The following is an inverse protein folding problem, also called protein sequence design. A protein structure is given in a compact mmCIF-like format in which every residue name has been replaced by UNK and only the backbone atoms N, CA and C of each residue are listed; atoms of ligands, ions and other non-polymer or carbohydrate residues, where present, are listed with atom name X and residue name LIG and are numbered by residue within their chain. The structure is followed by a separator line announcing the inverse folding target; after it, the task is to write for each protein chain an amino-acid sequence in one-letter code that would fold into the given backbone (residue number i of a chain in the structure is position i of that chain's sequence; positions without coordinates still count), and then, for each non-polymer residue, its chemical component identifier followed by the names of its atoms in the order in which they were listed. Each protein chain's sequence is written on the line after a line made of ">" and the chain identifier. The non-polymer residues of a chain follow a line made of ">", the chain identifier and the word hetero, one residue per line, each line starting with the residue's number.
data_IF_071733465510
#
_entry.id   IF_071733465510
#
_cell.length_a   1.000
_cell.length_b   1.000
_cell.length_c   1.000
_cell.angle_alpha   90.00
_cell.angle_beta   90.00
_cell.angle_gamma   90.00
#
_symmetry.space_group_name_H-M   'P 1'
#
loop_
_entity.id
_entity.type
_entity.pdbx_description
1 polymer ?
#
# COMPACT_ATOMS: atom_id res chain seq x y z
N UNK A 1 -14.58 6.56 13.60
CA UNK A 1 -13.90 4.85 13.33
C UNK A 1 -15.67 3.71 13.64
N UNK A 2 -15.54 3.41 12.06
CA UNK A 2 -16.59 2.26 12.08
C UNK A 2 -16.16 1.14 12.80
N UNK A 3 -17.24 0.43 13.51
CA UNK A 3 -17.37 -0.66 13.63
C UNK A 3 -16.99 -2.05 13.10
N UNK A 4 -15.64 -2.82 12.91
CA UNK A 4 -15.90 -3.85 11.90
C UNK A 4 -16.92 -4.79 11.45
N UNK A 5 -17.55 -5.17 12.33
CA UNK A 5 -18.81 -5.71 11.95
C UNK A 5 -20.01 -5.34 11.54
N UNK A 6 -19.86 -4.01 11.74
CA UNK A 6 -20.67 -2.58 10.44
C UNK A 6 -20.50 -2.86 9.52
N UNK A 7 -19.00 -2.44 9.18
CA UNK A 7 -18.58 -2.54 8.10
C UNK A 7 -18.39 -4.25 7.30
N UNK A 8 -18.75 -4.75 7.59
CA UNK A 8 -18.38 -6.46 7.26
C UNK A 8 -19.98 -6.84 6.81
N UNK A 9 -20.71 -6.11 7.17
CA UNK A 9 -22.39 -5.73 7.36
C UNK A 9 -22.47 -5.66 5.70
N UNK A 10 -21.87 -3.98 5.15
CA UNK A 10 -22.19 -3.76 3.89
C UNK A 10 -21.07 -4.41 3.05
N UNK A 11 -20.19 -5.03 3.25
CA UNK A 11 -19.76 -5.72 1.95
C UNK A 11 -20.65 -7.52 2.00
N UNK A 12 -21.21 -7.81 3.10
CA UNK A 12 -22.16 -8.87 2.83
C UNK A 12 -23.39 -8.24 2.25
N UNK A 13 -24.40 -7.59 2.10
CA UNK A 13 -24.81 -6.65 1.33
C UNK A 13 -24.76 -6.22 -0.11
N UNK A 14 -23.62 -5.95 -0.32
CA UNK A 14 -22.70 -5.39 -1.68
C UNK A 14 -22.40 -6.43 -2.37
N UNK A 15 -22.20 -7.51 -1.61
CA UNK A 15 -21.85 -9.22 -2.48
C UNK A 15 -23.61 -9.74 -2.93
N UNK A 16 -24.39 -9.46 -2.37
CA UNK A 16 -25.84 -9.70 -2.28
C UNK A 16 -26.88 -8.81 -3.62
N UNK A 17 -26.01 -8.06 -3.53
CA UNK A 17 -26.58 -7.39 -5.02
C UNK A 17 -25.77 -7.04 -6.18
N UNK A 18 -24.15 -7.28 -6.19
CA UNK A 18 -23.92 -7.46 -7.02
C UNK A 18 -23.88 -8.27 -8.35
N UNK A 19 -24.80 -9.35 -8.57
CA UNK A 19 -25.47 -10.09 -9.29
C UNK A 19 -26.42 -9.37 -10.26
N UNK A 20 -26.69 -8.45 -9.40
CA UNK A 20 -28.06 -7.70 -10.31
C UNK A 20 -27.45 -6.53 -11.12
N UNK A 21 -26.81 -6.33 -10.52
CA UNK A 21 -25.86 -4.90 -11.08
C UNK A 21 -24.59 -5.37 -12.23
N UNK A 22 -24.15 -6.34 -12.31
CA UNK A 22 -22.78 -6.74 -13.00
C UNK A 22 -23.07 -8.03 -13.76
N UNK A 23 -24.30 -8.97 -13.53
CA UNK A 23 -24.25 -9.93 -13.98
C UNK A 23 -23.81 -11.14 -13.15
N UNK A 24 -23.86 -12.67 -13.57
CA UNK A 24 -23.20 -13.82 -13.42
C UNK A 24 -21.94 -13.85 -13.96
N UNK A 25 -21.07 -14.50 -12.90
CA UNK A 25 -19.60 -15.17 -13.34
C UNK A 25 -19.92 -16.02 -15.01
N UNK A 26 -18.83 -15.35 -15.70
CA UNK A 26 -18.46 -16.10 -16.63
C UNK A 26 -18.16 -17.33 -16.40
N UNK A 27 -18.95 -18.17 -17.48
CA UNK A 27 -18.16 -19.62 -17.64
C UNK A 27 -16.50 -19.89 -18.49
N UNK A 28 -15.96 -20.62 -17.58
CA UNK A 28 -14.51 -20.49 -17.53
C UNK A 28 -14.31 -21.97 -18.45
N UNK A 29 -13.74 -22.24 -19.61
CA UNK A 29 -13.61 -23.60 -19.69
C UNK A 29 -13.21 -24.53 -18.71
N UNK A 30 -13.35 -26.04 -18.31
CA UNK A 30 -13.23 -26.62 -17.38
C UNK A 30 -11.41 -26.63 -17.19
N UNK A 31 -10.66 -26.94 -18.08
CA UNK A 31 -9.69 -27.39 -18.41
C UNK A 31 -8.78 -25.93 -18.85
N UNK A 32 -7.26 -26.25 -18.00
CA UNK A 32 -6.43 -25.55 -17.84
C UNK A 32 -5.73 -25.40 -19.24
N UNK A 33 -5.49 -24.16 -20.10
CA UNK A 33 -4.40 -24.26 -21.36
C UNK A 33 -2.95 -25.02 -20.93
N UNK A 34 -1.87 -25.57 -21.29
CA UNK A 34 -1.44 -26.34 -21.05
C UNK A 34 -0.05 -24.92 -21.32
N UNK A 35 0.98 -25.11 -21.09
CA UNK A 35 2.24 -24.35 -20.91
C UNK A 35 1.85 -23.34 -19.36
N UNK A 36 3.09 -21.97 -19.57
CA UNK A 36 2.99 -21.57 -18.49
C UNK A 36 1.90 -20.93 -17.78
N UNK A 37 2.16 -20.66 -16.22
CA UNK A 37 0.93 -20.17 -15.54
C UNK A 37 0.61 -18.86 -15.99
N UNK A 38 -0.66 -18.32 -16.64
CA UNK A 38 -0.87 -16.83 -16.86
C UNK A 38 -1.29 -16.30 -15.42
N UNK A 39 -0.48 -15.59 -15.48
CA UNK A 39 -0.89 -13.95 -14.57
C UNK A 39 -1.53 -12.89 -15.28
N UNK A 40 -2.47 -12.46 -14.61
CA UNK A 40 -3.25 -11.47 -15.38
C UNK A 40 -2.81 -10.03 -14.25
N UNK A 41 -2.50 -8.97 -14.26
CA UNK A 41 -2.66 -7.36 -13.57
C UNK A 41 -3.76 -6.95 -14.10
N UNK A 42 -4.49 -6.46 -13.11
CA UNK A 42 -5.62 -5.02 -13.27
C UNK A 42 -5.40 -4.31 -13.05
N UNK A 43 -5.40 -3.12 -13.48
CA UNK A 43 -4.91 -1.37 -12.35
C UNK A 43 -5.21 -0.48 -13.57
N UNK A 44 -5.41 0.72 -12.85
CA UNK A 44 -5.15 2.09 -13.59
C UNK A 44 -4.23 2.59 -13.58
N UNK A 45 -2.97 2.53 -12.40
CA UNK A 45 -1.95 2.91 -12.22
C UNK A 45 -1.04 1.95 -12.76
N UNK A 46 -0.72 1.53 -13.98
CA UNK A 46 0.41 0.85 -14.76
C UNK A 46 1.04 1.90 -15.56
N UNK A 47 1.34 2.86 -14.73
CA UNK A 47 1.59 4.57 -15.36
C UNK A 47 2.44 4.95 -14.27
N UNK A 48 3.15 6.61 -14.39
CA UNK A 48 3.58 7.10 -13.44
C UNK A 48 2.62 7.18 -12.53
N UNK A 49 2.54 6.43 -11.11
CA UNK A 49 1.55 6.22 -10.30
C UNK A 49 2.89 5.72 -9.06
N UNK A 50 2.37 5.99 -7.66
CA UNK A 50 3.09 5.33 -6.39
C UNK A 50 3.12 3.95 -6.95
N UNK A 51 1.59 3.88 -6.66
CA UNK A 51 1.47 2.00 -6.80
C UNK A 51 2.19 1.64 -8.20
N UNK A 52 2.16 1.82 -9.41
CA UNK A 52 2.61 1.11 -10.84
C UNK A 52 4.14 1.39 -10.14
N UNK A 53 4.72 2.37 -9.89
CA UNK A 53 6.58 2.06 -9.07
C UNK A 53 6.15 1.71 -8.25
N UNK A 54 5.64 1.19 -7.06
CA UNK A 54 5.98 0.18 -6.14
C UNK A 54 6.02 -1.14 -6.82
N UNK A 55 4.72 -1.29 -7.05
CA UNK A 55 4.38 -2.80 -7.68
C UNK A 55 5.49 -3.08 -9.19
N UNK A 56 6.26 -1.74 -9.71
CA UNK A 56 7.44 -2.56 -10.64
C UNK A 56 8.35 -3.33 -9.74
N UNK A 57 9.16 -2.73 -8.94
CA UNK A 57 9.95 -2.68 -8.40
C UNK A 57 9.68 -4.79 -7.95
N UNK A 58 8.86 -5.28 -7.80
CA UNK A 58 8.38 -6.92 -7.81
C UNK A 58 8.29 -7.47 -9.22
N UNK A 59 7.43 -7.16 -9.44
CA UNK A 59 6.83 -7.61 -10.99
C UNK A 59 8.11 -7.83 -12.26
N UNK A 60 9.00 -6.84 -12.15
CA UNK A 60 10.02 -7.08 -12.99
C UNK A 60 10.81 -8.51 -12.81
N UNK A 61 10.66 -9.34 -11.25
CA UNK A 61 11.41 -9.98 -11.33
C UNK A 61 10.73 -11.51 -11.35
N UNK A 62 9.90 -11.61 -12.36
CA UNK A 62 9.25 -12.81 -12.45
C UNK A 62 9.79 -14.00 -13.10
N UNK A 63 9.73 -14.97 -12.23
CA UNK A 63 10.12 -15.99 -13.54
C UNK A 63 9.06 -16.42 -14.69
N UNK A 64 10.24 -15.70 -15.84
CA UNK A 64 9.41 -16.02 -17.54
C UNK A 64 9.11 -17.64 -17.87
N UNK A 65 9.89 -18.28 -17.46
CA UNK A 65 10.11 -19.93 -17.49
C UNK A 65 9.02 -20.25 -17.21
N UNK A 66 7.93 -20.32 -16.11
CA UNK A 66 7.35 -20.73 -15.37
C UNK A 66 6.21 -19.50 -15.57
N UNK A 67 5.95 -18.44 -15.68
CA UNK A 67 4.81 -17.56 -15.94
C UNK A 67 4.56 -16.49 -16.95
N UNK A 68 3.52 -16.45 -17.98
CA UNK A 68 3.33 -15.33 -18.90
C UNK A 68 2.34 -14.38 -18.20
N UNK A 69 2.74 -13.31 -18.56
CA UNK A 69 2.06 -11.82 -17.57
C UNK A 69 1.06 -11.04 -18.44
N UNK A 70 0.00 -11.19 -18.06
CA UNK A 70 -0.61 -10.51 -18.98
C UNK A 70 -1.14 -8.76 -18.25
N UNK A 71 -1.26 -7.72 -18.85
CA UNK A 71 -1.56 -6.28 -18.37
C UNK A 71 -2.41 -6.05 -18.60
N UNK A 72 -3.82 -5.21 -18.01
CA UNK A 72 -4.86 -4.92 -18.27
C UNK A 72 -5.16 -3.54 -17.53
N UNK A 73 -4.97 -2.27 -18.16
CA UNK A 73 -4.60 -0.94 -18.06
C UNK A 73 -5.96 -0.36 -18.14
N UNK A 74 -6.49 0.08 -17.00
CA UNK A 74 -7.82 0.46 -16.58
C UNK A 74 -8.10 2.14 -16.91
N UNK A 75 -6.61 2.65 -17.31
CA UNK A 75 -6.52 4.33 -17.50
C UNK A 75 -5.75 4.35 -19.04
N UNK A 76 -6.18 5.50 -19.37
CA UNK A 76 -5.94 5.98 -20.61
C UNK A 76 -4.76 6.92 -20.79
N UNK A 77 -4.44 6.92 -19.63
CA UNK A 77 -2.63 7.31 -19.84
C UNK A 77 -1.61 6.63 -20.11
N UNK A 78 -0.92 6.92 -21.19
CA UNK A 78 0.13 6.48 -21.31
C UNK A 78 1.52 7.18 -21.06
N UNK A 79 2.98 6.51 -20.27
CA UNK A 79 3.70 7.38 -20.23
C UNK A 79 4.70 6.90 -20.04
N UNK A 80 6.43 6.77 -19.43
CA UNK A 80 7.04 6.24 -19.47
C UNK A 80 7.20 4.96 -19.05
N UNK A 81 6.34 5.12 -17.54
CA UNK A 81 6.13 3.62 -16.91
C UNK A 81 5.38 3.06 -17.84
N UNK A 82 4.05 3.28 -18.10
CA UNK A 82 3.67 2.46 -19.00
C UNK A 82 4.26 1.80 -20.26
N UNK A 83 5.17 2.42 -21.12
CA UNK A 83 6.08 1.77 -22.06
C UNK A 83 6.81 0.44 -21.01
N UNK A 84 7.20 0.76 -19.48
CA UNK A 84 8.46 -0.30 -19.20
C UNK A 84 7.61 -1.43 -18.64
N UNK A 85 5.85 -1.23 -18.19
CA UNK A 85 5.09 -2.52 -18.00
C UNK A 85 4.81 -3.07 -19.69
N UNK A 86 4.43 -2.43 -20.93
CA UNK A 86 4.27 -2.95 -22.17
C UNK A 86 5.67 -3.75 -22.73
N UNK A 87 7.33 -3.20 -21.65
CA UNK A 87 8.25 -4.27 -21.88
C UNK A 87 8.28 -5.15 -21.32
N UNK A 88 7.80 -5.51 -20.11
CA UNK A 88 7.61 -6.51 -19.25
C UNK A 88 6.56 -7.25 -19.65
N UNK A 89 5.18 -7.02 -20.52
CA UNK A 89 4.55 -8.13 -20.61
C UNK A 89 4.57 -8.95 -21.64
N UNK A 90 4.56 -10.09 -21.62
CA UNK A 90 3.54 -10.79 -22.70
C UNK A 90 2.82 -10.31 -23.10
N UNK A 91 1.81 -10.06 -22.80
CA UNK A 91 0.09 -9.41 -23.39
C UNK A 91 0.17 -7.91 -22.65
N UNK A 92 0.10 -6.75 -22.70
CA UNK A 92 -0.66 -5.05 -22.88
C UNK A 92 -1.42 -5.00 -23.06
N UNK A 93 -2.56 -4.45 -22.93
CA UNK A 93 -3.90 -4.17 -23.09
C UNK A 93 -4.76 -2.74 -22.81
N UNK A 94 -5.21 -1.64 -23.38
CA UNK A 94 -5.65 -0.80 -22.25
C UNK A 94 -7.13 -0.94 -22.73
N UNK A 95 -7.81 -1.49 -21.34
CA UNK A 95 -9.42 -1.95 -21.35
C UNK A 95 -10.30 -0.79 -20.50
N UNK A 96 -9.75 0.61 -21.11
CA UNK A 96 -10.42 1.59 -19.74
C UNK A 96 -11.66 2.17 -20.53
N UNK A 97 -11.48 1.80 -21.87
CA UNK A 97 -12.97 2.76 -22.52
C UNK A 97 -13.83 1.40 -22.51
N UNK A 98 -13.72 0.03 -22.41
CA UNK A 98 -14.27 -0.90 -22.02
C UNK A 98 -15.30 -1.07 -21.48
N UNK A 99 -17.38 -1.08 -21.43
CA UNK A 99 -17.47 -1.47 -20.79
C UNK A 99 -17.32 -2.90 -19.76
N UNK A 100 -17.58 -2.62 -18.22
CA UNK A 100 -17.03 -3.66 -17.45
C UNK A 100 -17.23 -5.00 -17.45
N UNK A 101 -18.55 -5.34 -18.60
CA UNK A 101 -19.07 -6.94 -18.89
C UNK A 101 -18.20 -6.97 -19.79
N UNK A 102 -17.72 -6.20 -20.84
CA UNK A 102 -16.99 -6.50 -22.32
C UNK A 102 -15.37 -6.41 -21.84
N UNK A 103 -14.75 -5.64 -21.22
CA UNK A 103 -13.65 -6.04 -20.25
C UNK A 103 -13.64 -7.53 -19.94
N UNK A 104 -14.44 -7.68 -18.92
CA UNK A 104 -14.29 -9.04 -18.05
C UNK A 104 -14.37 -10.09 -19.44
N UNK A 105 -15.41 -10.00 -20.52
CA UNK A 105 -15.41 -11.27 -21.49
C UNK A 105 -14.15 -11.13 -22.03
N UNK A 106 -13.57 -9.84 -22.67
CA UNK A 106 -11.84 -9.59 -23.01
C UNK A 106 -11.07 -10.33 -21.92
N UNK A 107 -10.78 -10.27 -20.88
CA UNK A 107 -9.90 -10.76 -20.40
C UNK A 107 -10.32 -12.10 -19.93
N UNK A 108 -11.09 -12.89 -20.04
CA UNK A 108 -11.96 -14.23 -19.60
C UNK A 108 -11.23 -15.00 -21.64
N UNK A 109 -11.29 -14.27 -22.47
CA UNK A 109 -11.09 -14.75 -23.28
C UNK A 109 -9.25 -15.35 -23.88
N UNK A 110 -8.31 -14.24 -22.74
CA UNK A 110 -7.50 -15.04 -22.61
C UNK A 110 -6.95 -15.69 -21.97
N UNK A 111 -7.73 -16.42 -20.84
CA UNK A 111 -7.96 -18.26 -20.01
C UNK A 111 -6.81 -17.85 -19.05
N UNK A 112 -6.80 -16.69 -18.31
CA UNK A 112 -5.94 -16.72 -17.12
C UNK A 112 -6.06 -17.76 -16.58
N UNK A 113 -5.11 -18.21 -15.29
CA UNK A 113 -5.20 -18.47 -13.95
C UNK A 113 -5.29 -18.00 -12.53
N UNK A 114 -5.01 -16.49 -12.76
CA UNK A 114 -4.56 -15.95 -11.87
C UNK A 114 -5.04 -14.49 -12.37
N UNK A 115 -5.71 -13.78 -12.03
CA UNK A 115 -5.98 -12.59 -11.94
C UNK A 115 -5.94 -11.74 -10.57
N UNK A 116 -4.70 -10.32 -10.55
CA UNK A 116 -4.42 -10.11 -9.47
C UNK A 116 -5.05 -8.55 -9.84
N UNK A 117 -5.91 -7.88 -9.10
CA UNK A 117 -6.18 -6.45 -9.40
C UNK A 117 -5.80 -6.01 -8.28
N UNK A 118 -4.63 -4.97 -8.84
CA UNK A 118 -4.33 -3.66 -7.93
C UNK A 118 -4.98 -2.71 -7.46
N UNK A 119 -6.21 -2.47 -7.80
CA UNK A 119 -7.12 -1.56 -7.54
C UNK A 119 -7.85 -1.25 -6.59
N UNK A 120 -8.60 -2.40 -5.98
CA UNK A 120 -8.93 -2.82 -5.00
C UNK A 120 -10.49 -1.53 -4.65
N UNK A 121 -10.55 -0.88 -4.44
CA UNK A 121 -11.35 0.32 -3.85
C UNK A 121 -10.75 2.01 -4.20
N UNK A 122 -9.50 1.98 -4.83
CA UNK A 122 -8.94 3.16 -5.31
C UNK A 122 -9.75 3.65 -7.10
N UNK A 123 -9.34 4.63 -6.87
CA UNK A 123 -9.73 5.75 -8.48
C UNK A 123 -9.40 4.67 -9.56
N UNK A 124 -10.55 4.82 -10.14
CA UNK A 124 -10.57 3.66 -11.52
C UNK A 124 -10.31 2.13 -11.51
N UNK A 125 -10.99 1.60 -10.19
CA UNK A 125 -11.23 0.37 -9.95
C UNK A 125 -12.16 -0.15 -10.70
N UNK A 126 -12.61 -1.42 -10.99
CA UNK A 126 -13.59 -1.86 -12.31
C UNK A 126 -14.17 -2.93 -11.23
N UNK A 127 -14.70 -3.05 -10.17
CA UNK A 127 -15.36 -4.19 -9.34
C UNK A 127 -16.35 -4.85 -9.87
N UNK A 128 -17.03 -4.77 -11.03
CA UNK A 128 -17.64 -5.59 -11.96
C UNK A 128 -17.15 -6.50 -12.98
N UNK A 129 -15.79 -6.19 -12.97
CA UNK A 129 -14.99 -7.01 -14.21
C UNK A 129 -14.64 -8.45 -13.06
N UNK A 130 -14.38 -7.75 -11.93
CA UNK A 130 -14.05 -8.90 -10.65
C UNK A 130 -15.56 -9.73 -10.31
N UNK A 131 -16.94 -9.11 -9.94
CA UNK A 131 -17.63 -10.00 -9.58
C UNK A 131 -18.07 -11.02 -10.97
N UNK A 132 -17.62 -10.35 -12.63
CA UNK A 132 -18.04 -11.49 -13.18
C UNK A 132 -16.68 -12.68 -13.18
N UNK A 133 -15.73 -12.50 -12.88
CA UNK A 133 -14.69 -13.57 -12.58
C UNK A 133 -14.52 -14.21 -13.80
N UNK A 134 -13.56 -13.27 -14.28
CA UNK A 134 -12.73 -13.62 -15.83
C UNK A 134 -11.49 -14.42 -15.63
N UNK A 135 -11.36 -15.07 -15.02
CA UNK A 135 -9.84 -15.67 -14.55
C UNK A 135 -10.18 -17.24 -13.26
N UNK A 136 -9.87 -17.86 -13.49
CA UNK A 136 -10.02 -19.05 -12.66
C UNK A 136 -9.91 -18.54 -10.90
N UNK A 137 -8.50 -18.08 -10.87
CA UNK A 137 -8.19 -17.67 -9.39
C UNK A 137 -8.44 -15.83 -9.37
N UNK A 138 -9.01 -15.20 -8.57
CA UNK A 138 -9.38 -13.68 -8.40
C UNK A 138 -8.32 -13.44 -6.96
N UNK A 139 -7.52 -12.18 -7.00
CA UNK A 139 -6.62 -12.35 -5.91
C UNK A 139 -6.32 -10.78 -5.77
N UNK A 140 -6.56 -10.21 -4.90
CA UNK A 140 -6.50 -8.68 -4.63
C UNK A 140 -4.92 -8.42 -4.13
N UNK A 141 -4.63 -7.55 -4.06
CA UNK A 141 -3.23 -7.26 -3.93
C UNK A 141 -2.71 -5.86 -3.42
N UNK A 142 -2.46 -5.13 -2.17
CA UNK A 142 -1.71 -3.80 -1.75
C UNK A 142 -2.00 -2.98 -2.63
N UNK A 143 -3.48 -2.31 -3.25
CA UNK A 143 -3.60 -1.08 -3.65
C UNK A 143 -4.31 -0.50 -3.19
N UNK A 144 -5.15 -0.70 -2.08
CA UNK A 144 -6.18 -0.40 -0.72
C UNK A 144 -6.23 -1.25 0.45
N UNK A 145 -5.16 -0.77 1.56
CA UNK A 145 -5.84 -1.34 2.85
C UNK A 145 -7.56 -2.39 2.75
N UNK A 146 -8.55 -1.53 2.26
CA UNK A 146 -9.76 -2.40 2.03
C UNK A 146 -9.69 -3.79 1.47
N UNK A 147 -10.98 -4.64 1.74
CA UNK A 147 -11.40 -5.62 0.34
C UNK A 147 -12.44 -5.15 -0.43
N UNK A 148 -12.38 -5.76 -1.61
CA UNK A 148 -13.48 -5.49 -2.56
C UNK A 148 -14.76 -5.81 -2.36
N UNK A 149 -15.08 -6.82 -1.09
CA UNK A 149 -16.76 -7.21 -0.62
C UNK A 149 -17.12 -7.83 -2.13
N UNK A 150 -16.44 -9.00 -2.24
CA UNK A 150 -17.18 -9.79 -2.93
C UNK A 150 -16.59 -11.08 -2.72
N UNK A 151 -17.79 -12.26 -2.99
CA UNK A 151 -17.27 -13.76 -2.68
C UNK A 151 -16.67 -14.46 -3.49
N UNK A 152 -16.82 -13.70 -5.30
CA UNK A 152 -16.00 -14.34 -6.41
C UNK A 152 -14.62 -13.64 -5.95
N UNK A 153 -13.62 -12.78 -5.77
CA UNK A 153 -12.81 -12.66 -5.47
C UNK A 153 -12.34 -13.95 -4.41
N UNK A 154 -11.26 -14.57 -4.99
CA UNK A 154 -10.41 -15.84 -3.75
C UNK A 154 -10.20 -15.51 -2.89
N UNK A 155 -9.33 -14.55 -3.20
CA UNK A 155 -7.72 -14.43 -2.05
C UNK A 155 -7.84 -12.56 -2.01
N UNK A 156 -7.12 -12.54 -0.50
CA UNK A 156 -6.80 -11.25 -0.53
C UNK A 156 -5.14 -11.59 0.25
N UNK A 157 -4.10 -11.06 -0.51
CA UNK A 157 -2.86 -11.32 -0.70
C UNK A 157 -2.37 -10.59 1.41
N UNK A 158 -1.94 -11.15 1.64
CA UNK A 158 -1.49 -10.12 3.38
C UNK A 158 -0.15 -11.21 3.87
N UNK A 159 0.18 -10.33 4.20
CA UNK A 159 1.39 -11.25 5.43
C UNK A 159 1.10 -11.46 6.97
N UNK A 160 1.88 -12.11 7.68
CA UNK A 160 2.43 -12.45 8.92
C UNK A 160 1.75 -11.24 9.80
N UNK A 161 1.85 -10.23 9.44
CA UNK A 161 1.73 -8.67 10.41
C UNK A 161 0.92 -7.94 9.73
N UNK A 162 0.31 -7.75 8.53
CA UNK A 162 -0.85 -7.27 8.14
C UNK A 162 -1.94 -7.21 8.02
N UNK A 163 -1.96 -8.65 8.26
CA UNK A 163 -3.04 -9.40 8.61
C UNK A 163 -3.24 -10.26 10.13
N UNK A 164 -3.89 -10.33 10.99
CA UNK A 164 -4.23 -11.83 11.84
C UNK A 164 -5.21 -12.24 11.72
N UNK A 165 -5.16 -13.90 11.70
CA UNK A 165 -6.07 -15.04 11.01
C UNK A 165 -7.51 -14.67 11.71
N UNK A 166 -7.80 -14.07 12.93
CA UNK A 166 -8.84 -13.82 13.24
C UNK A 166 -9.69 -12.45 12.34
N UNK A 167 -8.89 -11.57 11.60
CA UNK A 167 -9.60 -11.13 10.87
C UNK A 167 -10.04 -11.59 9.28
N UNK A 168 -9.83 -12.97 9.11
CA UNK A 168 -11.04 -13.58 8.24
C UNK A 168 -12.69 -13.21 8.60
N UNK A 169 -12.80 -13.05 9.75
CA UNK A 169 -14.14 -13.35 10.05
C UNK A 169 -14.56 -11.94 8.96
N UNK A 170 -13.98 -10.57 9.35
CA UNK A 170 -13.97 -9.66 8.68
C UNK A 170 -14.53 -9.70 7.03
N UNK A 171 -14.22 -10.26 6.54
CA UNK A 171 -14.35 -10.30 4.50
C UNK A 171 -14.51 -11.18 4.24
N UNK A 172 -14.93 -11.21 2.43
CA UNK A 172 -15.39 -12.18 2.35
C UNK A 172 -14.55 -13.21 1.39
N UNK A 173 -13.04 -12.64 1.24
CA UNK A 173 -12.21 -12.96 0.51
C UNK A 173 -11.01 -13.59 1.31
N UNK A 174 -10.39 -14.89 1.19
CA UNK A 174 -9.29 -15.89 2.02
C UNK A 174 -8.45 -15.03 1.98
N UNK A 175 -7.79 -14.86 3.42
CA UNK A 175 -6.74 -14.14 3.56
C UNK A 175 -5.91 -15.61 3.01
N UNK A 176 -4.33 -14.55 2.12
CA UNK A 176 -3.70 -15.58 1.52
C UNK A 176 -1.89 -14.82 1.90
N UNK A 177 -1.80 -15.13 2.88
CA UNK A 177 -0.50 -14.73 3.62
C UNK A 177 0.59 -15.35 2.91
N UNK A 178 1.44 -14.52 2.31
CA UNK A 178 2.70 -14.47 1.67
C UNK A 178 3.85 -14.53 2.77
N UNK A 179 5.05 -15.00 2.43
CA UNK A 179 6.46 -15.15 3.12
C UNK A 179 6.85 -13.47 2.94
N UNK A 180 7.76 -12.94 4.26
CA UNK A 180 7.69 -11.69 4.34
C UNK A 180 6.68 -10.32 4.47
N UNK A 181 7.04 -9.23 3.71
CA UNK A 181 6.21 -8.24 4.07
C UNK A 181 5.36 -7.93 2.87
N UNK A 182 3.92 -7.60 2.45
CA UNK A 182 3.47 -7.83 1.33
C UNK A 182 3.59 -6.96 0.64
N UNK A 183 4.36 -5.82 1.23
CA UNK A 183 4.49 -4.39 0.55
C UNK A 183 5.74 -4.60 -0.67
N UNK A 184 5.90 -4.37 -1.70
CA UNK A 184 7.18 -3.98 -2.48
C UNK A 184 7.88 -2.78 -2.07
N UNK A 185 9.22 -3.25 -1.68
CA UNK A 185 10.21 -2.22 -1.67
C UNK A 185 10.81 -1.40 -2.98
N UNK A 186 10.49 -0.30 -2.82
CA UNK A 186 11.24 1.00 -3.65
C UNK A 186 11.94 1.49 -3.16
N UNK A 187 13.40 1.65 -3.34
CA UNK A 187 14.93 2.64 -3.21
C UNK A 187 14.53 3.94 -3.89
N UNK A 188 14.60 4.56 -3.19
CA UNK A 188 14.37 5.75 -4.02
C UNK A 188 15.81 7.04 -3.86
N UNK A 189 16.48 7.12 -4.58
CA UNK A 189 18.02 7.56 -3.66
C UNK A 189 17.26 9.70 -3.66
N UNK A 190 17.43 10.24 -2.51
CA UNK A 190 17.35 11.30 -2.34
C UNK A 190 18.06 12.32 -3.43
N UNK A 191 17.45 13.39 -3.99
CA UNK A 191 18.01 14.39 -5.02
C UNK A 191 18.94 15.38 -4.00
N UNK A 192 20.22 15.27 -4.77
CA UNK A 192 21.52 15.85 -3.89
C UNK A 192 20.96 17.77 -3.93
N UNK A 193 20.67 18.19 -4.98
CA UNK A 193 19.97 19.49 -5.10
C UNK A 193 18.22 19.34 -4.62
N UNK A 194 17.73 20.17 -3.62
CA UNK A 194 16.20 19.86 -3.32
C UNK A 194 16.24 21.72 -2.30
N UNK A 195 15.01 21.63 -2.45
CA UNK A 195 14.17 23.21 -1.60
C UNK A 195 14.27 22.61 -0.05
N UNK A 196 14.44 21.79 0.59
CA UNK A 196 14.63 20.96 1.81
C UNK A 196 15.51 21.34 2.64
N UNK A 197 15.59 22.72 2.99
CA UNK A 197 16.73 22.70 3.92
C UNK A 197 16.51 23.97 4.91
N UNK A 198 16.88 23.36 6.28
CA UNK A 198 16.15 24.45 7.69
C UNK A 198 16.54 25.81 7.39
N UNK A 199 17.54 26.11 6.79
CA UNK A 199 18.24 27.49 6.47
C UNK A 199 17.14 27.73 5.38
N UNK A 200 16.79 27.44 4.15
CA UNK A 200 16.12 27.76 3.52
C UNK A 200 14.62 28.20 3.62
N UNK A 201 13.99 27.24 4.68
CA UNK A 201 12.56 27.27 5.10
C UNK A 201 12.68 27.96 6.57
N UNK A 202 13.78 28.73 7.17
CA UNK A 202 13.57 29.08 8.02
C UNK A 202 13.75 28.43 9.26
N UNK A 203 13.95 27.33 9.83
CA UNK A 203 13.57 26.60 10.86
C UNK A 203 14.51 26.36 11.60
N UNK A 204 14.44 27.17 13.09
CA UNK A 204 15.98 26.59 14.07
C UNK A 204 16.30 25.49 13.99
N UNK A 205 17.88 25.16 14.52
CA UNK A 205 18.59 24.00 14.93
C UNK A 205 17.90 23.34 15.66
N UNK A 206 17.04 24.13 17.04
CA UNK A 206 16.89 23.63 17.72
C UNK A 206 15.35 22.90 17.40
N UNK A 207 14.13 23.31 16.45
CA UNK A 207 13.16 22.32 16.29
C UNK A 207 13.05 21.43 15.97
N UNK A 208 12.30 20.86 16.53
CA UNK A 208 12.18 19.08 15.98
C UNK A 208 10.87 19.23 15.10
N UNK A 209 11.25 18.37 14.07
CA UNK A 209 10.31 18.54 12.55
C UNK A 209 9.91 17.35 12.57
N UNK A 210 8.65 17.24 12.72
CA UNK A 210 7.46 16.07 13.09
C UNK A 210 6.88 15.70 11.42
N UNK A 211 7.27 14.78 10.74
CA UNK A 211 6.41 14.53 9.79
C UNK A 211 5.47 13.79 9.94
N UNK A 212 4.42 14.81 8.62
CA UNK A 212 3.23 13.99 8.60
C UNK A 212 2.64 13.56 7.10
N UNK A 213 3.26 13.00 5.99
CA UNK A 213 3.36 12.85 4.82
C UNK A 213 2.80 12.37 4.28
N UNK A 214 0.95 12.32 4.77
CA UNK A 214 -0.06 12.00 4.13
C UNK A 214 -1.24 12.33 3.72
N UNK A 215 -2.24 11.56 2.96
CA UNK A 215 -3.67 12.29 2.09
C UNK A 215 -4.16 12.62 3.46
N UNK A 216 -5.41 14.01 3.27
CA UNK A 216 -6.04 13.68 4.47
C UNK A 216 -7.08 13.54 4.99
N UNK A 217 -7.48 12.78 3.49
CA UNK A 217 -8.45 11.60 3.46
C UNK A 217 -8.58 10.83 4.34
N UNK A 218 -7.10 10.35 4.83
CA UNK A 218 -6.69 9.22 5.89
C UNK A 218 -6.65 9.64 7.55
N UNK A 219 -7.21 10.82 7.75
CA UNK A 219 -6.91 11.46 8.97
C UNK A 219 -8.24 11.24 9.95
N UNK A 220 -7.86 10.83 10.49
CA UNK A 220 -9.86 10.32 11.33
C UNK A 220 -9.49 11.58 12.74
N UNK A 221 -10.41 11.92 13.33
CA UNK A 221 -10.41 12.97 14.50
C UNK A 221 -9.38 12.07 15.60
N UNK A 222 -10.02 10.75 16.16
CA UNK A 222 -8.65 10.05 16.84
C UNK A 222 -7.05 10.82 16.34
N UNK A 223 -6.69 10.70 15.37
CA UNK A 223 -5.19 10.69 14.78
C UNK A 223 -4.89 12.13 14.99
N UNK A 224 -5.47 13.09 14.86
CA UNK A 224 -5.66 14.15 15.10
C UNK A 224 -5.28 15.08 16.66
N UNK A 225 -6.11 14.30 17.44
CA UNK A 225 -5.93 14.31 18.57
C UNK A 225 -4.93 13.66 19.70
N UNK A 226 -4.56 12.67 18.89
CA UNK A 226 -3.03 12.33 19.72
C UNK A 226 -1.70 12.78 19.10
N UNK A 227 -1.83 13.76 17.53
CA UNK A 227 -0.75 14.61 17.03
C UNK A 227 -0.57 15.73 17.68
N UNK A 228 -2.25 16.07 18.16
CA UNK A 228 -2.03 17.24 19.35
C UNK A 228 -1.44 17.38 20.88
N UNK A 229 -1.32 15.83 20.83
CA UNK A 229 -0.96 15.60 22.54
C UNK A 229 0.67 15.57 22.14
N UNK A 230 0.85 15.20 21.05
CA UNK A 230 2.45 14.78 21.03
C UNK A 230 2.99 16.13 20.70
N UNK A 231 2.58 17.58 19.98
CA UNK A 231 2.48 18.53 19.88
C UNK A 231 2.91 19.45 21.11
N UNK A 232 1.74 19.25 22.37
CA UNK A 232 1.60 19.84 23.62
C UNK A 232 2.90 19.59 24.51
N UNK A 233 2.73 18.54 24.58
CA UNK A 233 4.48 17.83 24.93
C UNK A 233 5.63 17.88 24.57
N UNK A 234 5.98 18.73 23.31
CA UNK A 234 7.17 18.91 22.82
C UNK A 234 7.38 20.16 21.65
N UNK A 235 7.03 21.11 23.11
CA UNK A 235 7.06 22.47 22.78
C UNK A 235 7.65 23.01 21.35
N UNK A 236 8.92 22.55 21.16
CA UNK A 236 9.72 23.08 19.99
C UNK A 236 9.51 22.57 18.80
N UNK A 237 8.22 21.48 18.54
CA UNK A 237 8.02 20.21 17.63
C UNK A 237 7.10 21.66 16.62
N UNK A 238 7.29 21.23 15.23
CA UNK A 238 6.42 21.40 14.14
C UNK A 238 6.04 20.35 13.97
N UNK A 239 4.64 20.84 13.27
CA UNK A 239 4.18 19.54 12.46
C UNK A 239 4.62 19.79 10.76
N UNK A 240 5.38 18.79 9.57
CA UNK A 240 5.69 19.27 8.57
C UNK A 240 4.73 18.32 7.83
N UNK A 241 3.64 18.78 6.73
CA UNK A 241 2.88 18.54 5.96
C UNK A 241 3.43 18.68 4.61
N UNK A 242 3.11 17.43 3.76
CA UNK A 242 3.44 17.30 1.78
C UNK A 242 3.41 16.40 1.65
N UNK A 243 2.95 16.18 0.42
CA UNK A 243 2.78 17.52 -0.82
C UNK A 243 1.30 18.15 -0.46
N UNK A 244 1.38 18.90 -0.88
CA UNK A 244 -0.22 19.52 -0.56
C UNK A 244 -0.55 20.68 -2.26
N UNK A 245 -1.56 20.07 -3.03
CA UNK A 245 -2.17 21.03 -3.72
C UNK A 245 -3.81 22.35 -2.72
N UNK A 246 -3.41 23.37 -3.54
CA UNK A 246 -3.78 24.18 -2.83
C UNK A 246 -5.33 23.97 -2.13
N UNK A 247 -6.19 22.97 -2.49
CA UNK A 247 -7.11 22.86 -1.81
C UNK A 247 -7.20 21.86 -1.02
N UNK A 248 -5.92 21.23 -0.47
CA UNK A 248 -5.44 19.65 0.36
C UNK A 248 -4.95 20.63 1.32
N UNK A 249 -4.47 21.72 1.24
CA UNK A 249 -4.19 23.18 2.34
C UNK A 249 -5.28 23.59 3.13
N UNK A 250 -6.36 24.19 2.30
CA UNK A 250 -7.65 24.06 2.91
C UNK A 250 -8.16 22.94 3.56
N UNK A 251 -7.77 21.78 3.46
CA UNK A 251 -8.46 20.39 4.39
C UNK A 251 -7.84 20.29 5.67
N UNK A 252 -6.45 20.38 5.30
CA UNK A 252 -5.41 20.20 6.45
C UNK A 252 -5.72 21.53 7.54
N UNK A 253 -5.74 22.62 7.15
CA UNK A 253 -5.37 23.69 7.91
C UNK A 253 -7.10 23.63 8.73
N UNK A 254 -8.27 23.36 8.37
CA UNK A 254 -9.39 23.19 8.49
C UNK A 254 -9.38 22.09 9.61
N UNK A 255 -8.88 20.54 9.70
CA UNK A 255 -8.82 19.55 10.33
C UNK A 255 -7.76 19.90 11.13
N UNK A 256 -6.42 20.58 11.35
CA UNK A 256 -5.58 20.99 12.34
C UNK A 256 -6.22 21.57 13.61
N UNK A 257 -6.86 22.73 13.08
CA UNK A 257 -7.79 23.75 13.46
C UNK A 257 -8.52 22.92 14.11
N UNK A 258 -9.47 22.36 13.54
CA UNK A 258 -10.81 21.41 14.29
C UNK A 258 -10.08 20.82 16.29
N UNK A 259 -8.88 20.18 15.93
CA UNK A 259 -8.55 19.78 17.08
C UNK A 259 -7.23 20.85 18.08
N UNK A 260 -7.61 22.03 17.52
CA UNK A 260 -6.61 23.03 18.07
C UNK A 260 -5.49 23.14 18.03
N UNK A 261 -4.51 22.64 16.87
CA UNK A 261 -3.44 22.71 16.46
C UNK A 261 -2.85 24.14 15.75
N UNK A 262 -2.43 24.88 16.60
CA UNK A 262 -2.40 26.20 16.01
C UNK A 262 -1.40 26.36 14.22
N UNK A 263 -1.61 27.46 13.87
CA UNK A 263 -0.83 26.84 12.22
C UNK A 263 0.49 27.29 12.60
N UNK A 264 0.82 28.14 13.48
CA UNK A 264 2.57 28.57 13.91
C UNK A 264 3.43 26.92 14.09
N UNK A 265 2.36 25.98 14.50
CA UNK A 265 2.86 24.72 14.99
C UNK A 265 3.08 23.87 13.80
N UNK A 266 2.67 24.40 12.18
CA UNK A 266 2.82 23.32 10.73
C UNK A 266 3.33 23.97 10.06
N UNK A 267 4.11 23.36 9.43
CA UNK A 267 4.95 23.57 8.11
C UNK A 267 4.60 22.97 7.16
N UNK A 268 4.17 23.88 6.20
CA UNK A 268 3.75 23.23 4.81
C UNK A 268 4.94 23.13 4.13
N UNK A 269 5.40 21.66 3.88
CA UNK A 269 6.56 21.39 2.97
C UNK A 269 6.07 21.83 1.58
N UNK A 270 6.37 22.78 0.40
CA UNK A 270 6.58 22.75 -1.35
C UNK A 270 6.66 20.80 -1.67
N UNK A 271 6.28 20.98 -3.04
CA UNK A 271 5.99 19.51 -3.30
C UNK A 271 7.46 19.54 -4.11
N UNK A 272 8.12 18.49 -4.05
CA UNK A 272 9.23 18.05 -4.84
C UNK A 272 9.11 18.40 -7.00
N UNK A 273 9.84 18.57 -7.48
CA UNK A 273 9.07 18.06 -8.87
C UNK A 273 9.43 17.11 -9.74
N UNK A 274 10.22 15.55 -8.93
CA UNK A 274 10.39 14.45 -8.72
C UNK A 274 10.13 13.61 -7.56
N UNK A 275 10.01 12.69 -7.88
CA UNK A 275 10.63 11.08 -6.87
C UNK A 275 11.67 11.30 -5.76
N UNK A 276 12.70 11.95 -6.47
CA UNK A 276 14.38 12.13 -5.52
C UNK A 276 13.56 13.36 -4.76
N UNK A 277 13.47 14.20 -5.43
CA UNK A 277 13.71 15.54 -4.47
C UNK A 277 11.94 15.51 -3.71
N UNK A 278 10.91 14.87 -3.38
CA UNK A 278 10.11 14.31 -2.68
C UNK A 278 10.88 13.08 -1.68
N UNK A 279 11.83 12.44 -2.04
CA UNK A 279 12.23 11.87 -0.81
C UNK A 279 13.31 12.79 -0.09
N UNK A 280 13.90 13.33 -0.88
CA UNK A 280 14.82 14.39 0.19
C UNK A 280 13.93 15.35 1.18
N UNK A 281 12.86 15.35 0.89
CA UNK A 281 12.31 16.21 2.66
C UNK A 281 12.47 15.07 3.92
N UNK A 282 12.45 13.88 3.64
CA UNK A 282 12.73 13.15 4.80
C UNK A 282 13.97 13.65 5.84
N UNK A 283 14.88 14.02 4.97
CA UNK A 283 16.13 15.02 5.65
C UNK A 283 15.71 15.79 6.55
N UNK A 284 15.04 16.41 6.24
CA UNK A 284 14.55 17.66 7.18
C UNK A 284 14.21 16.57 8.88
N UNK A 285 13.07 15.97 8.69
CA UNK A 285 12.44 14.89 9.58
C UNK A 285 12.95 14.37 10.71
N UNK A 286 12.67 14.64 11.74
CA UNK A 286 13.22 14.23 12.75
C UNK A 286 12.42 12.59 12.96
N UNK A 287 11.33 12.43 13.08
CA UNK A 287 10.41 11.13 12.50
C UNK A 287 9.12 11.28 12.32
N UNK A 288 8.61 10.44 11.88
CA UNK A 288 7.20 10.69 11.09
C UNK A 288 6.38 10.14 12.53
N UNK A 289 4.98 10.61 12.10
CA UNK A 289 3.83 9.89 12.78
C UNK A 289 3.11 9.59 11.51
N UNK A 290 2.79 7.61 12.15
CA UNK A 290 1.61 7.47 10.95
C UNK A 290 0.28 7.36 11.31
N UNK A 291 -0.30 7.59 10.55
CA UNK A 291 -1.76 7.81 10.23
C UNK A 291 -2.59 6.91 10.61
N UNK A 292 -3.84 7.12 11.17
CA UNK A 292 -4.92 6.19 11.90
C UNK A 292 -6.03 6.63 11.79
N UNK A 293 -7.48 5.49 10.92
CA UNK A 293 -7.21 4.14 10.87
C UNK A 293 -6.53 3.54 9.96
N UNK A 294 -6.37 4.64 8.50
CA UNK A 294 -5.48 4.48 7.93
C UNK A 294 -4.04 4.79 7.45
N UNK A 295 -3.01 3.52 7.91
CA UNK A 295 -1.68 3.83 7.97
C UNK A 295 -0.55 4.69 6.50
N UNK A 296 0.33 4.33 6.45
CA UNK A 296 0.79 5.06 5.54
C UNK A 296 1.90 3.26 5.17
N UNK A 297 1.83 3.69 3.74
CA UNK A 297 2.23 2.30 3.01
C UNK A 297 3.30 2.94 2.01
N UNK A 298 3.69 3.75 1.19
CA UNK A 298 4.42 4.04 0.90
C UNK A 298 5.42 4.97 0.98
N UNK A 299 5.00 6.10 2.09
CA UNK A 299 5.17 7.15 3.02
C UNK A 299 5.93 6.52 4.02
N UNK A 300 5.70 5.39 4.44
CA UNK A 300 6.50 4.89 5.57
C UNK A 300 7.82 4.24 5.08
N UNK A 301 7.74 3.60 4.17
CA UNK A 301 8.75 3.21 3.48
C UNK A 301 9.68 4.13 2.96
N UNK A 302 9.47 4.84 2.20
CA UNK A 302 9.97 6.13 2.24
C UNK A 302 10.62 6.62 3.47
N UNK A 303 10.50 6.95 4.49
CA UNK A 303 10.52 7.51 5.67
C UNK A 303 11.92 6.42 5.63
N UNK A 304 11.59 5.03 5.53
CA UNK A 304 12.71 3.96 6.71
C UNK A 304 13.59 4.01 5.40
N UNK A 305 13.71 4.32 4.35
CA UNK A 305 14.75 4.21 3.12
C UNK A 305 15.60 5.56 3.62
N UNK A 306 15.02 7.00 3.96
CA UNK A 306 16.16 7.83 4.51
C UNK A 306 16.30 7.67 6.25
N UNK A 307 16.06 6.18 6.93
CA UNK A 307 16.61 6.26 8.05
C UNK A 307 15.81 7.29 9.09
N UNK A 308 14.49 7.08 9.01
CA UNK A 308 13.79 8.36 9.56
C UNK A 308 12.53 7.35 10.48
N UNK A 309 12.71 7.19 11.81
CA UNK A 309 11.67 6.90 13.33
C UNK A 309 10.34 7.08 12.33
N UNK A 310 9.60 5.87 12.37
CA UNK A 310 7.85 5.72 12.47
C UNK A 310 6.94 5.32 13.43
N UNK A 311 6.61 6.63 13.88
CA UNK A 311 5.85 5.61 15.26
C UNK A 311 4.03 5.28 14.50
N UNK A 312 4.05 3.97 14.51
CA UNK A 312 2.74 3.53 13.86
C UNK A 312 2.00 3.10 15.39
N UNK A 313 0.50 3.03 15.08
CA UNK A 313 -0.05 2.58 16.26
C UNK A 313 -1.11 1.08 16.15
N UNK A 314 -0.79 0.23 16.35
CA UNK A 314 -1.53 -0.87 15.76
C UNK A 314 -2.90 -0.90 15.82
N UNK A 315 -3.26 -1.56 14.97
CA UNK A 315 -4.84 -1.35 15.21
C UNK A 315 -5.62 -3.11 14.77
N UNK A 316 -6.38 -3.71 14.76
CA UNK A 316 -7.36 -4.54 14.29
C UNK A 316 -6.99 -5.02 12.95
N UNK A 317 -7.30 -3.84 12.11
CA UNK A 317 -7.54 -3.87 10.64
C UNK A 317 -6.07 -4.08 10.32
N UNK A 318 -6.20 -4.71 8.52
CA UNK A 318 -5.12 -4.43 7.86
C UNK A 318 -5.13 -2.84 7.66
N UNK A 319 -6.03 -1.65 7.61
CA UNK A 319 -5.12 -0.40 7.15
C UNK A 319 -4.37 0.00 8.21
N UNK A 320 -4.85 -0.39 9.34
CA UNK A 320 -4.33 -0.23 11.03
C UNK A 320 -2.94 -0.80 10.90
N UNK A 321 -2.60 -1.47 10.28
CA UNK A 321 -1.43 -2.87 10.40
C UNK A 321 -0.11 -2.33 9.58
N UNK A 322 -0.39 -1.35 7.91
CA UNK A 322 0.30 -1.18 7.30
C UNK A 322 1.60 -0.99 7.78
N UNK A 323 2.00 0.35 8.88
CA UNK A 323 3.32 0.97 8.91
C UNK A 323 3.69 -0.46 10.17
N UNK A 324 3.42 -0.94 10.65
CA UNK A 324 3.54 -1.97 11.33
C UNK A 324 4.31 -3.34 10.70
N UNK A 325 3.77 -3.67 9.86
CA UNK A 325 4.43 -5.24 8.85
C UNK A 325 5.37 -4.58 8.82
N UNK A 326 5.39 -3.66 7.83
CA UNK A 326 6.97 -2.97 7.09
C UNK A 326 7.99 -2.86 8.13
N UNK A 327 7.67 -2.30 9.90
CA UNK A 327 8.58 -2.16 10.90
C UNK A 327 9.07 -3.36 11.22
N UNK A 328 7.65 -4.68 11.35
CA UNK A 328 8.17 -5.70 12.11
C UNK A 328 8.84 -6.76 10.69
N UNK A 329 8.37 -6.74 9.47
CA UNK A 329 9.56 -6.94 8.48
C UNK A 329 10.97 -6.80 8.43
N UNK A 330 11.21 -5.63 9.00
CA UNK A 330 12.60 -4.53 8.74
C UNK A 330 13.32 -5.10 10.12
N UNK A 331 12.36 -5.81 11.42
CA UNK A 331 13.61 -5.89 13.00
C UNK A 331 13.30 -4.92 13.74
N UNK A 332 12.05 -3.50 12.93
CA UNK A 332 11.90 -2.52 13.96
C UNK A 332 10.46 -2.41 14.74
N UNK A 333 10.80 -2.91 15.90
CA UNK A 333 9.35 -2.47 16.58
C UNK A 333 9.39 -1.57 17.48
N UNK A 334 10.76 -0.75 18.04
CA UNK A 334 10.69 0.01 18.74
C UNK A 334 9.63 1.40 18.87
N UNK A 335 9.14 1.73 17.78
CA UNK A 335 7.94 2.36 17.67
C UNK A 335 6.99 2.14 17.18
N UNK A 336 6.37 0.97 17.34
CA UNK A 336 5.48 0.27 17.30
C UNK A 336 4.50 0.30 18.91
N UNK A 337 3.68 1.21 18.61
CA UNK A 337 2.32 1.60 19.72
C UNK A 337 1.71 0.14 19.87
N UNK A 338 0.85 -0.07 21.36
CA UNK A 338 -0.22 -1.03 21.28
C UNK A 338 -1.69 0.42 22.00
N UNK A 339 -1.40 1.06 22.34
CA UNK A 339 -2.53 2.65 22.63
C UNK A 339 -1.58 3.45 22.31
N UNK A 340 -3.11 4.58 22.50
CA UNK A 340 -2.51 5.73 21.90
C UNK A 340 -1.96 7.15 22.87
N UNK A 341 -1.83 5.98 24.35
CA UNK A 341 -0.67 6.46 25.10
C UNK A 341 0.46 6.37 25.03
N UNK A 342 0.76 4.86 24.79
CA UNK A 342 2.05 4.67 23.67
C UNK A 342 2.67 5.15 22.75
N UNK A 343 1.75 5.67 21.82
CA UNK A 343 1.87 6.51 20.47
C UNK A 343 2.78 7.90 21.08
N UNK A 344 1.90 8.14 21.65
CA UNK A 344 2.55 9.55 22.48
C UNK A 344 3.36 9.54 23.26
N UNK A 345 3.87 8.92 24.24
CA UNK A 345 5.37 8.48 24.94
C UNK A 345 6.47 7.98 24.25
N UNK A 346 6.44 6.84 22.55
CA UNK A 346 7.09 6.76 21.82
C UNK A 346 7.64 8.05 21.50
N UNK A 347 6.49 9.13 20.62
CA UNK A 347 7.13 10.29 20.30
C UNK A 347 7.46 11.41 20.70
N UNK A 348 7.72 11.35 22.40
CA UNK A 348 8.06 12.13 22.96
C UNK A 348 9.49 11.63 23.43
N UNK A 349 9.77 10.63 23.49
CA UNK A 349 10.87 9.79 23.91
C UNK A 349 11.91 10.18 22.54
N UNK A 350 11.46 10.12 21.48
CA UNK A 350 12.41 9.99 19.94
C UNK A 350 12.42 11.52 20.22
N UNK A 351 11.98 12.62 20.34
CA UNK A 351 12.34 14.30 20.16
C UNK A 351 12.96 14.09 21.99
N UNK A 352 13.23 13.64 22.82
CA UNK A 352 13.71 14.05 23.83
C UNK A 352 14.97 13.30 24.80
N UNK A 353 14.97 12.39 24.19
CA UNK A 353 16.19 11.25 24.45
C UNK A 353 17.02 10.43 22.91
N UNK A 354 17.83 11.38 23.22
CA UNK A 354 18.79 11.46 21.90
C UNK A 354 19.93 9.99 21.59
N UNK A 355 20.20 8.89 22.67
CA UNK A 355 20.31 7.75 22.84
C UNK A 355 18.96 7.11 22.43
N UNK A 356 17.63 7.14 22.86
CA UNK A 356 16.25 6.24 21.75
C UNK A 356 16.56 6.66 20.47
N UNK A 357 16.83 7.80 20.13
CA UNK A 357 16.92 8.25 18.23
C UNK A 357 17.61 7.40 17.95
N UNK A 358 18.97 7.41 18.15
CA UNK A 358 20.22 7.24 17.56
C UNK A 358 20.01 5.42 17.67
N UNK A 359 19.55 4.63 18.66
CA UNK A 359 19.09 3.79 18.90
C UNK A 359 18.19 3.33 17.28
N UNK A 360 17.36 4.02 17.24
CA UNK A 360 16.33 3.16 16.59
C UNK A 360 16.58 3.22 14.84
N UNK A 361 17.55 4.72 14.55
CA UNK A 361 17.85 4.98 13.34
C UNK A 361 19.10 3.82 12.69
N UNK A 362 19.91 3.35 14.05
CA UNK A 362 21.07 2.37 13.86
C UNK A 362 20.17 1.29 13.44
N UNK A 363 19.29 0.80 13.93
CA UNK A 363 17.98 0.01 14.25
C UNK A 363 17.55 -0.64 12.64
N UNK A 364 16.96 0.99 12.08
CA UNK A 364 16.38 0.78 10.86
C UNK A 364 17.97 0.95 9.77
N UNK A 365 18.96 1.30 9.70
CA UNK A 365 19.85 1.11 9.04
C UNK A 365 20.19 -0.30 9.06
N UNK A 366 20.37 -0.84 10.03
CA UNK A 366 20.96 -2.27 10.27
C UNK A 366 19.51 -3.55 9.23
N UNK A 367 18.32 -2.87 9.96
CA UNK A 367 17.35 -3.60 9.23
C UNK A 367 17.51 -3.45 7.42
N UNK A 368 17.67 -2.68 6.87
CA UNK A 368 17.44 -2.41 5.46
C UNK A 368 18.85 -2.80 4.95
N UNK A 369 19.83 -3.15 5.39
CA UNK A 369 20.76 -3.91 5.29
C UNK A 369 20.76 -5.83 4.87
N UNK A 370 20.03 -6.17 5.97
CA UNK A 370 19.78 -7.37 6.05
C UNK A 370 18.23 -8.08 6.27
N UNK A 371 16.99 -7.25 6.04
CA UNK A 371 16.34 -7.92 5.60
C UNK A 371 15.61 -8.11 4.18
N UNK A 372 14.89 -9.32 4.59
CA UNK A 372 14.21 -9.50 3.25
C UNK A 372 13.06 -8.55 2.48
N UNK A 373 13.05 -7.48 3.38
CA UNK A 373 11.97 -6.22 2.94
C UNK A 373 12.48 -6.25 1.63
N UNK A 374 13.96 -5.69 1.47
CA UNK A 374 14.87 -4.91 0.52
C UNK A 374 15.13 -5.84 -0.55
N UNK A 375 14.76 -7.17 -0.44
CA UNK A 375 15.41 -8.33 -1.54
C UNK A 375 14.16 -8.70 -2.25
N UNK A 376 13.82 -7.61 -3.19
CA UNK A 376 13.25 -7.85 -4.52
C UNK A 376 12.87 -8.90 -4.81
N UNK A 377 14.14 -9.72 -5.59
CA UNK A 377 14.07 -10.85 -5.63
C UNK A 377 13.37 -12.00 -5.31
N UNK A 378 13.57 -12.01 -4.05
CA UNK A 378 13.68 -12.99 -2.98
C UNK A 378 11.57 -12.88 -2.77
N UNK A 379 11.21 -11.50 -2.92
CA UNK A 379 10.13 -11.34 -2.19
C UNK A 379 8.83 -11.77 -3.51
N UNK A 380 9.56 -11.54 -4.92
CA UNK A 380 9.39 -12.17 -6.07
C UNK A 380 8.39 -13.59 -6.16
N UNK A 381 9.22 -14.17 -5.51
CA UNK A 381 9.61 -15.91 -5.28
C UNK A 381 8.20 -15.68 -4.40
N UNK A 382 8.46 -15.14 -3.16
CA UNK A 382 7.38 -15.30 -2.28
C UNK A 382 6.06 -14.92 -2.48
N UNK A 383 5.85 -13.88 -3.65
CA UNK A 383 4.92 -13.71 -4.28
C UNK A 383 4.10 -14.90 -5.36
N UNK A 384 5.37 -15.14 -5.96
CA UNK A 384 4.87 -16.69 -6.80
C UNK A 384 4.31 -17.98 -5.94
N UNK A 385 5.29 -17.95 -5.17
CA UNK A 385 4.33 -19.37 -4.03
C UNK A 385 3.18 -18.54 -3.69
N UNK A 386 2.88 -18.06 -2.97
CA UNK A 386 1.35 -17.26 -2.93
C UNK A 386 0.55 -17.52 -4.06
N UNK A 387 0.63 -17.17 -5.04
CA UNK A 387 0.05 -17.52 -6.56
C UNK A 387 -0.58 -19.10 -6.75
N UNK A 388 0.91 -19.96 -6.68
CA UNK A 388 0.69 -21.23 -6.59
C UNK A 388 0.13 -21.81 -5.66
N UNK A 389 -0.03 -21.43 -4.53
CA UNK A 389 -0.72 -22.01 -3.35
C UNK A 389 -2.20 -21.30 -3.95
N UNK A 390 -2.47 -20.22 -4.25
CA UNK A 390 -3.72 -20.06 -4.20
C UNK A 390 -4.48 -21.17 -5.55
N UNK A 391 -3.75 -20.91 -6.57
CA UNK A 391 -4.27 -21.72 -7.29
C UNK A 391 -4.07 -23.50 -7.12
N UNK A 392 -3.67 -23.77 -5.90
CA UNK A 392 -3.20 -25.41 -6.07
C UNK A 392 -4.87 -25.05 -4.78
N UNK A 393 -4.86 -24.44 -4.43
CA UNK A 393 -6.13 -24.25 -2.89
C UNK A 393 -7.39 -24.36 -4.08
N UNK A 394 -7.89 -23.67 -5.19
CA UNK A 394 -9.19 -23.89 -5.65
C UNK A 394 -9.25 -24.56 -7.14
N UNK A 395 -7.74 -25.20 -7.56
CA UNK A 395 -7.84 -25.64 -8.55
C UNK A 395 -6.85 -27.27 -8.80
N UNK A 396 -6.23 -28.06 -7.77
CA UNK A 396 -5.33 -28.77 -7.78
C UNK A 396 -4.74 -29.73 -8.77
N UNK A 397 -6.12 -29.84 -9.70
CA UNK A 397 -5.65 -30.45 -11.19
C UNK A 397 -5.14 -29.51 -12.07
N UNK A 398 -4.70 -28.05 -11.92
CA UNK A 398 -4.08 -27.27 -12.82
C UNK A 398 -2.71 -27.09 -12.83
N UNK A 399 -2.33 -27.05 -11.60
CA UNK A 399 -0.93 -27.73 -11.24
C UNK A 399 -0.02 -29.28 -12.03
N UNK A 400 -0.72 -29.90 -11.53
CA UNK A 400 -0.56 -31.29 -12.14
C UNK A 400 0.02 -31.41 -13.61
N UNK A 401 -0.60 -30.71 -14.57
CA UNK A 401 -0.47 -30.76 -15.89
C UNK A 401 0.64 -29.93 -15.82
N UNK A 402 1.48 -29.13 -15.54
CA UNK A 402 2.48 -27.93 -15.48
C UNK A 402 4.15 -28.86 -15.50
N UNK A 403 3.67 -30.00 -14.84
CA UNK A 403 4.81 -30.63 -13.97
C UNK A 403 5.37 -31.95 -15.26
N UNK A 404 4.72 -32.33 -16.80
CA UNK A 404 4.48 -32.70 -17.79
C UNK A 404 5.14 -32.50 -18.72
#
# INVERSE_FOLDING_TARGET
>A
DVDPDAHFGLYKTYDTVAPRVYGWPLALPAERRPGRIRIGYLSGDLRNHVMGKMMWSALEHHNRERFELYFYSTSTVSDRWTERYRGLADHFEVIAQLPEPKAAERIAADQLDILVDLATNTHGAKPGILALKPARVLITHVASAGVVGLSKVDFKLTDAYADVPENQRFQLETLLPMEGCVYPYRRIPPAAEHPFHRDRLGIAQDTIVIGAFVNPLKLSRRCLTLWREVLDRIPRAVLAISPLSPGLQTVYARLLSAVGIPKERVLALPQGRNDAENQARYGLVDFTLDPMPYGGANGTLEALDMSVPVVTLVGRKHGERCGYSMLANLGVTHTVAASGSQYVEIAVRLATDPGFMAEVRSAIRAGLERSPLTDMVAHTRHLERAYLQALEQRYPAALAASNG
#
